data_IF_549768466059
#
_entry.id   IF_549768466059
#
_cell.length_a   1.000
_cell.length_b   1.000
_cell.length_c   1.000
_cell.angle_alpha   90.00
_cell.angle_beta   90.00
_cell.angle_gamma   90.00
#
_symmetry.space_group_name_H-M   'P 1'
#
loop_
_entity.id
_entity.type
_entity.pdbx_description
1 polymer ?
#
# COMPACT_ATOMS: atom_id res chain seq x y z
N UNK A 1 -2.74 29.31 -4.16
CA UNK A 1 -2.11 29.43 -4.48
C UNK A 1 -1.01 28.05 -3.55
N UNK A 2 -0.13 27.80 -4.15
CA UNK A 2 0.97 26.43 -3.83
C UNK A 2 1.78 27.04 -2.44
N UNK A 3 1.47 26.57 -1.27
CA UNK A 3 1.95 26.31 -0.02
C UNK A 3 3.49 26.32 0.05
N UNK A 4 3.86 24.85 -0.66
CA UNK A 4 4.68 24.16 -0.82
C UNK A 4 5.38 24.02 -2.56
N UNK A 5 6.65 24.16 -2.78
CA UNK A 5 7.04 23.48 -4.09
C UNK A 5 5.94 22.48 -4.82
N UNK A 6 5.63 22.78 -5.70
CA UNK A 6 4.69 21.71 -6.47
C UNK A 6 5.14 20.20 -7.37
N UNK A 7 7.00 20.20 -6.49
CA UNK A 7 7.10 18.53 -7.28
C UNK A 7 8.14 18.07 -6.15
N UNK A 8 8.00 16.50 -5.90
CA UNK A 8 9.02 16.33 -5.14
C UNK A 8 10.23 16.23 -5.68
N UNK A 9 10.74 16.18 -6.87
CA UNK A 9 12.26 16.82 -8.08
C UNK A 9 12.36 18.36 -7.22
N UNK A 10 11.51 19.15 -6.81
CA UNK A 10 11.81 20.55 -6.68
C UNK A 10 11.62 20.72 -4.86
N UNK A 11 10.86 19.61 -3.76
CA UNK A 11 11.04 19.89 -2.91
C UNK A 11 12.48 19.33 -2.50
N UNK A 12 13.19 18.34 -3.18
CA UNK A 12 14.14 17.29 -3.22
C UNK A 12 15.53 18.58 -3.28
N UNK A 13 15.15 19.18 -4.14
CA UNK A 13 16.63 20.35 -4.74
C UNK A 13 16.71 21.49 -3.50
N UNK A 14 15.75 21.42 -2.41
CA UNK A 14 15.94 22.53 -1.21
C UNK A 14 16.86 21.75 0.16
N UNK A 15 17.62 23.08 0.84
CA UNK A 15 17.86 22.18 2.10
C UNK A 15 17.65 21.16 2.87
N UNK A 16 18.32 20.48 3.35
CA UNK A 16 17.70 18.94 4.27
C UNK A 16 16.53 19.20 5.35
N UNK A 17 17.02 20.21 6.26
CA UNK A 17 15.66 20.82 7.14
C UNK A 17 14.54 21.65 6.78
N UNK A 18 14.88 21.84 5.42
CA UNK A 18 13.36 22.51 5.17
C UNK A 18 12.51 21.35 4.40
N UNK A 19 13.01 20.51 3.51
CA UNK A 19 12.47 19.36 2.75
C UNK A 19 12.09 18.41 3.72
N UNK A 20 12.80 18.27 4.68
CA UNK A 20 12.24 16.98 6.11
C UNK A 20 11.08 17.86 6.57
N UNK A 21 10.74 19.19 6.85
CA UNK A 21 10.06 20.01 7.66
C UNK A 21 8.82 19.59 6.82
N UNK A 22 8.90 19.80 5.19
CA UNK A 22 7.97 19.75 4.22
C UNK A 22 7.21 18.26 4.90
N UNK A 23 8.38 16.96 4.10
CA UNK A 23 7.77 15.81 4.62
C UNK A 23 7.50 15.39 5.27
N UNK A 24 7.64 15.46 6.80
CA UNK A 24 7.28 15.42 7.92
C UNK A 24 5.50 15.33 8.35
N UNK A 25 5.04 16.45 7.32
CA UNK A 25 3.49 16.80 6.99
C UNK A 25 2.47 15.31 6.71
N UNK A 26 3.38 14.84 5.76
CA UNK A 26 2.82 13.69 5.64
C UNK A 26 2.66 12.26 6.83
N UNK A 27 3.37 12.20 7.98
CA UNK A 27 3.51 11.33 9.10
C UNK A 27 1.88 11.82 9.90
N UNK A 28 0.90 11.20 9.97
CA UNK A 28 -0.36 11.55 10.83
C UNK A 28 0.11 11.97 12.28
N UNK A 29 -0.94 12.91 12.97
CA UNK A 29 -0.17 13.66 14.12
C UNK A 29 0.25 12.68 15.15
N UNK A 30 -1.08 11.34 15.24
CA UNK A 30 -1.32 10.54 16.38
C UNK A 30 0.36 9.71 16.10
N UNK A 31 1.04 9.72 15.32
CA UNK A 31 2.21 8.65 15.75
C UNK A 31 3.17 9.84 16.59
N UNK A 32 3.19 10.99 16.45
CA UNK A 32 4.07 11.28 17.19
C UNK A 32 3.59 11.83 18.66
N UNK A 33 2.07 11.42 18.92
CA UNK A 33 1.63 12.05 20.43
C UNK A 33 1.46 10.62 21.30
N UNK A 34 1.24 9.87 20.47
CA UNK A 34 0.76 8.22 20.81
C UNK A 34 2.28 7.59 21.33
N UNK A 35 3.34 8.29 20.44
CA UNK A 35 4.61 7.25 20.13
C UNK A 35 5.65 8.12 21.36
N UNK A 36 5.43 9.31 21.41
CA UNK A 36 5.95 10.31 22.37
C UNK A 36 7.61 10.37 21.58
N UNK A 37 7.37 11.09 19.89
CA UNK A 37 8.87 10.67 19.16
C UNK A 37 8.25 12.33 19.02
N UNK A 38 9.74 12.77 18.90
CA UNK A 38 10.20 14.39 19.18
C UNK A 38 10.29 14.82 17.36
N UNK A 39 9.20 15.81 17.42
CA UNK A 39 9.13 15.86 15.99
C UNK A 39 10.17 17.09 15.06
N UNK A 40 11.20 17.60 16.32
CA UNK A 40 12.00 18.50 15.67
C UNK A 40 13.55 16.89 15.26
N UNK A 41 13.63 16.13 15.98
CA UNK A 41 14.89 15.44 15.94
C UNK A 41 14.46 14.06 15.47
N UNK A 42 13.37 13.86 15.42
CA UNK A 42 12.29 12.70 15.00
C UNK A 42 12.84 11.36 15.93
N UNK A 43 13.61 11.57 17.24
CA UNK A 43 13.98 10.51 18.10
C UNK A 43 13.06 10.36 18.72
N UNK A 44 12.79 9.18 19.37
CA UNK A 44 11.97 8.58 20.68
C UNK A 44 13.38 7.84 21.38
N UNK A 45 13.36 8.11 22.68
CA UNK A 45 14.55 7.78 23.59
C UNK A 45 15.90 7.90 23.32
N UNK A 46 16.10 9.19 22.86
CA UNK A 46 17.33 9.91 22.28
C UNK A 46 17.87 9.19 21.37
N UNK A 47 16.89 7.88 20.12
CA UNK A 47 17.39 7.25 19.10
C UNK A 47 16.38 8.04 18.15
N UNK A 48 16.95 7.40 16.77
CA UNK A 48 16.55 7.93 15.21
C UNK A 48 15.27 7.14 15.25
N UNK A 49 13.84 7.37 15.00
CA UNK A 49 12.99 6.72 14.46
C UNK A 49 12.04 6.18 13.79
N UNK A 50 12.41 8.21 12.82
CA UNK A 50 11.67 8.53 11.20
C UNK A 50 13.17 8.76 10.90
N UNK A 51 13.17 8.25 9.45
CA UNK A 51 14.14 8.49 8.65
C UNK A 51 13.45 9.13 7.15
N UNK A 52 13.98 9.96 6.47
CA UNK A 52 13.63 10.49 5.26
C UNK A 52 14.81 10.22 4.49
N UNK A 53 14.83 9.18 3.62
CA UNK A 53 15.38 8.84 2.09
C UNK A 53 15.02 10.03 1.33
N UNK A 54 15.84 11.31 0.90
CA UNK A 54 15.18 12.35 0.03
C UNK A 54 16.00 12.75 -0.64
N UNK A 55 16.88 12.55 -1.43
CA UNK A 55 18.22 12.50 -1.85
C UNK A 55 18.48 14.10 -2.83
N UNK A 56 18.62 14.78 -2.97
CA UNK A 56 18.93 15.53 -4.02
C UNK A 56 18.75 15.63 -4.95
N UNK A 57 18.37 16.40 -5.91
CA UNK A 57 17.22 16.22 -7.35
C UNK A 57 17.17 14.85 -7.53
N UNK A 58 16.94 14.13 -6.82
CA UNK A 58 15.44 13.10 -6.65
C UNK A 58 14.45 13.32 -7.23
N UNK A 59 13.28 12.38 -7.93
CA UNK A 59 12.43 12.45 -7.93
C UNK A 59 11.23 11.55 -7.09
N UNK A 60 11.98 10.87 -6.08
CA UNK A 60 11.34 10.30 -4.87
C UNK A 60 11.54 10.48 -4.19
N UNK A 61 10.93 10.07 -3.22
CA UNK A 61 10.99 10.03 -1.37
C UNK A 61 10.66 8.55 -0.71
N UNK A 62 11.46 8.43 0.33
CA UNK A 62 10.63 7.43 0.82
C UNK A 62 10.50 7.92 2.24
N UNK A 63 9.76 7.60 3.15
CA UNK A 63 9.58 7.97 4.88
C UNK A 63 9.31 6.38 5.72
N UNK A 64 9.94 6.46 6.73
CA UNK A 64 10.37 5.13 6.98
C UNK A 64 10.12 5.69 8.76
N UNK A 65 8.68 5.16 9.65
CA UNK A 65 8.41 5.65 10.35
C UNK A 65 8.44 3.77 11.35
N UNK A 66 9.62 3.51 12.37
CA UNK A 66 9.11 2.63 13.55
C UNK A 66 8.97 3.27 14.61
N UNK A 67 8.51 2.04 15.51
CA UNK A 67 7.78 2.43 16.88
C UNK A 67 8.72 2.16 18.16
N UNK A 68 10.34 1.40 17.81
CA UNK A 68 11.52 1.29 18.63
C UNK A 68 12.59 1.51 17.26
N UNK A 69 13.26 2.04 17.36
CA UNK A 69 14.68 1.82 16.42
C UNK A 69 15.17 0.49 16.08
N UNK A 70 14.92 -0.35 16.80
CA UNK A 70 15.42 -1.88 16.90
C UNK A 70 14.71 -2.48 16.10
N UNK A 71 13.12 -2.12 15.99
CA UNK A 71 12.27 -2.70 15.19
C UNK A 71 12.86 -3.69 13.80
N UNK A 72 12.42 -4.48 12.99
CA UNK A 72 13.28 -5.17 11.76
C UNK A 72 12.24 -4.09 10.79
N UNK A 73 10.68 -4.34 10.96
CA UNK A 73 10.38 -4.05 9.88
C UNK A 73 9.65 -2.10 10.56
N UNK A 74 9.42 -1.38 9.50
CA UNK A 74 8.45 0.16 9.87
C UNK A 74 6.69 -0.30 10.33
N UNK A 75 6.44 0.81 10.82
CA UNK A 75 5.07 0.82 11.44
C UNK A 75 4.35 1.15 10.36
N UNK A 76 5.23 2.10 9.80
CA UNK A 76 4.78 3.11 8.62
C UNK A 76 5.78 3.16 7.90
N UNK A 77 5.39 3.21 6.57
CA UNK A 77 6.44 3.34 5.43
C UNK A 77 5.66 3.69 3.88
N UNK A 78 6.32 4.69 3.55
CA UNK A 78 5.93 6.20 2.33
C UNK A 78 6.52 5.86 1.23
N UNK A 79 6.71 5.60 0.11
CA UNK A 79 7.20 5.37 -1.23
C UNK A 79 6.62 6.17 -2.13
N UNK A 80 7.08 7.32 -2.59
CA UNK A 80 6.26 8.31 -3.57
C UNK A 80 7.21 8.93 -4.73
N UNK A 81 7.13 9.23 -5.65
CA UNK A 81 7.47 9.94 -6.61
C UNK A 81 6.69 10.51 -7.37
N UNK A 82 7.36 11.58 -8.21
CA UNK A 82 6.56 12.46 -9.29
C UNK A 82 6.94 12.00 -11.10
N UNK A 83 6.38 12.44 -12.10
CA UNK A 83 6.67 11.68 -12.84
C UNK A 83 7.06 13.33 -13.79
N UNK A 84 7.55 13.01 -14.95
CA UNK A 84 8.03 14.27 -15.62
C UNK A 84 7.59 15.46 -15.71
N UNK A 85 6.27 15.10 -15.68
CA UNK A 85 5.05 15.95 -15.70
C UNK A 85 4.19 16.26 -14.60
N UNK A 86 5.00 16.02 -13.54
CA UNK A 86 4.78 16.37 -11.87
C UNK A 86 3.75 16.00 -11.38
N UNK A 87 2.99 14.78 -12.00
CA UNK A 87 1.94 14.28 -11.02
C UNK A 87 2.39 13.32 -10.55
N UNK A 88 2.02 13.67 -9.05
CA UNK A 88 2.38 12.57 -7.82
C UNK A 88 1.80 11.30 -7.98
N UNK A 89 3.08 10.29 -7.83
CA UNK A 89 2.57 9.12 -7.56
C UNK A 89 2.79 7.62 -6.85
N UNK A 90 1.91 7.44 -5.89
CA UNK A 90 2.44 6.53 -4.70
C UNK A 90 2.70 5.04 -5.18
N UNK A 91 4.02 4.82 -4.89
CA UNK A 91 4.30 3.66 -5.28
C UNK A 91 4.36 2.70 -4.33
N UNK A 92 4.11 2.63 -2.89
CA UNK A 92 3.96 1.56 -1.81
C UNK A 92 3.37 2.50 -0.65
N UNK A 93 2.52 1.69 0.03
CA UNK A 93 2.44 2.41 1.40
C UNK A 93 1.53 1.10 2.29
N UNK A 94 2.49 1.31 3.38
CA UNK A 94 2.26 0.09 4.42
C UNK A 94 1.92 0.78 6.01
N UNK A 95 1.16 -0.11 6.31
CA UNK A 95 0.90 0.43 7.65
C UNK A 95 0.94 -0.86 8.77
N UNK A 96 1.75 -1.27 9.46
CA UNK A 96 1.72 -2.59 10.36
C UNK A 96 1.70 -1.91 11.31
N UNK A 97 0.91 -2.96 12.22
CA UNK A 97 0.18 -3.36 13.72
C UNK A 97 1.27 -4.34 14.06
N UNK A 98 2.41 -3.82 15.06
CA UNK A 98 3.73 -4.06 15.55
C UNK A 98 3.89 -4.76 16.47
N UNK A 99 2.27 -5.04 17.35
CA UNK A 99 1.90 -5.82 18.27
C UNK A 99 1.14 -7.12 17.84
N UNK A 100 1.08 -6.94 16.36
CA UNK A 100 0.86 -8.53 15.77
C UNK A 100 1.84 -9.19 15.07
N UNK A 101 1.24 -10.41 14.88
CA UNK A 101 2.63 -11.69 14.42
C UNK A 101 3.04 -11.07 13.54
N UNK A 102 4.80 -10.93 13.27
CA UNK A 102 5.11 -10.80 11.82
C UNK A 102 5.13 -12.69 11.29
N UNK A 103 4.99 -12.61 9.74
CA UNK A 103 4.88 -13.50 8.60
C UNK A 103 5.85 -13.33 7.75
N UNK A 104 6.84 -14.40 7.73
CA UNK A 104 8.06 -14.15 6.59
C UNK A 104 7.79 -14.71 5.57
N UNK A 105 6.58 -13.60 4.50
CA UNK A 105 5.94 -14.01 3.51
C UNK A 105 7.27 -12.99 2.21
N UNK A 106 7.84 -12.08 2.88
CA UNK A 106 8.89 -11.19 2.22
C UNK A 106 10.18 -11.81 2.01
N UNK A 107 10.48 -12.79 2.62
CA UNK A 107 11.72 -13.48 2.84
C UNK A 107 11.22 -15.27 2.94
N UNK A 108 12.32 -16.00 1.52
CA UNK A 108 12.56 -17.21 1.76
C UNK A 108 12.87 -18.01 3.09
N UNK A 109 13.00 -19.55 2.05
CA UNK A 109 13.63 -20.10 3.64
C UNK A 109 15.27 -20.14 3.67
N UNK A 110 15.61 -19.55 2.53
CA UNK A 110 17.34 -18.87 2.91
C UNK A 110 17.28 -17.48 3.11
N UNK A 111 16.57 -16.59 3.34
CA UNK A 111 16.55 -15.45 4.02
C UNK A 111 16.37 -14.49 2.58
N UNK A 112 16.48 -15.31 1.77
CA UNK A 112 16.75 -13.75 0.30
C UNK A 112 15.08 -13.28 0.46
N UNK A 113 15.14 -11.89 -0.14
CA UNK A 113 13.92 -11.29 -0.36
C UNK A 113 12.58 -12.15 -2.03
N UNK A 114 11.55 -12.18 -1.11
CA UNK A 114 10.84 -12.84 -2.17
C UNK A 114 10.11 -12.00 -3.46
N UNK A 115 10.19 -10.38 -3.22
CA UNK A 115 9.82 -9.39 -3.82
C UNK A 115 8.47 -9.27 -4.41
N UNK A 116 7.44 -9.91 -3.15
CA UNK A 116 6.03 -10.09 -3.11
C UNK A 116 5.96 -11.11 -4.16
N UNK A 117 6.53 -12.33 -3.95
CA UNK A 117 6.41 -13.58 -4.73
C UNK A 117 6.87 -13.74 -6.16
N UNK A 118 7.40 -12.36 -6.69
CA UNK A 118 8.00 -12.56 -7.70
C UNK A 118 9.16 -13.04 -8.55
N UNK A 119 10.08 -13.26 -7.52
CA UNK A 119 11.35 -14.13 -7.19
C UNK A 119 11.28 -15.54 -6.50
N UNK A 120 10.28 -15.37 -5.58
CA UNK A 120 10.65 -17.07 -4.78
C UNK A 120 9.15 -17.09 -3.90
N UNK A 121 8.98 -17.65 -3.56
CA UNK A 121 7.44 -17.83 -2.47
C UNK A 121 7.82 -18.46 -1.00
N UNK A 122 7.38 -18.12 0.06
CA UNK A 122 7.40 -19.11 1.18
C UNK A 122 6.44 -19.28 1.61
N UNK A 123 5.70 -20.91 0.85
CA UNK A 123 4.61 -21.31 0.84
C UNK A 123 3.99 -21.38 2.12
N UNK A 124 4.80 -21.76 3.02
CA UNK A 124 4.45 -22.05 4.31
C UNK A 124 4.06 -21.15 5.63
N UNK A 125 4.85 -19.93 5.30
CA UNK A 125 4.53 -18.76 5.75
C UNK A 125 3.03 -17.70 5.54
N UNK A 126 2.87 -17.96 3.69
CA UNK A 126 1.74 -17.61 3.14
C UNK A 126 0.43 -18.31 3.30
N UNK A 127 0.78 -19.41 3.43
CA UNK A 127 -0.30 -20.39 4.48
C UNK A 127 -0.89 -19.75 5.51
N UNK A 128 0.12 -19.16 6.35
CA UNK A 128 -0.11 -19.16 7.99
C UNK A 128 -0.45 -17.85 7.92
N UNK A 129 -0.10 -17.12 7.48
CA UNK A 129 -0.57 -15.63 7.27
C UNK A 129 -1.76 -15.22 6.27
N UNK A 130 -2.35 -15.91 4.93
CA UNK A 130 -3.75 -16.33 4.57
C UNK A 130 -4.25 -16.90 6.10
N UNK A 131 -4.07 -17.68 6.58
CA UNK A 131 -4.97 -18.62 7.83
C UNK A 131 -5.73 -17.20 8.71
N UNK A 132 -4.27 -16.16 9.02
CA UNK A 132 -4.71 -15.46 10.06
C UNK A 132 -5.16 -13.50 9.60
N UNK A 133 -6.11 -14.42 8.34
CA UNK A 133 -6.42 -12.89 7.76
C UNK A 133 -5.71 -11.78 7.45
N UNK A 134 -4.31 -12.03 6.50
CA UNK A 134 -3.53 -10.93 6.01
C UNK A 134 -3.77 -11.41 4.79
N UNK A 135 -3.67 -10.95 3.70
CA UNK A 135 -3.57 -10.74 1.81
C UNK A 135 -2.45 -10.79 1.85
N UNK A 136 -2.12 -10.91 0.43
CA UNK A 136 -0.53 -10.99 -0.42
C UNK A 136 0.36 -10.34 -0.46
N UNK A 137 1.32 -10.17 0.44
CA UNK A 137 2.66 -9.16 0.69
C UNK A 137 2.30 -8.19 2.08
N UNK A 138 1.31 -9.22 3.35
CA UNK A 138 0.98 -8.48 3.99
C UNK A 138 2.07 -9.20 5.41
N UNK A 139 2.97 -8.64 5.58
CA UNK A 139 3.58 -9.17 6.34
C UNK A 139 2.99 -9.48 8.24
N UNK A 140 2.24 -8.30 8.37
CA UNK A 140 2.02 -8.19 9.56
C UNK A 140 0.19 -7.76 9.27
N UNK A 141 -0.80 -7.60 10.56
CA UNK A 141 -1.96 -7.18 10.28
C UNK A 141 -1.79 -5.74 9.98
N UNK A 142 -3.13 -5.15 9.60
CA UNK A 142 -2.59 -3.59 9.13
C UNK A 142 -3.49 -2.36 10.38
N UNK A 143 -2.48 -1.02 10.38
CA UNK A 143 -3.21 -0.67 11.69
C UNK A 143 -4.83 0.30 11.22
N UNK A 144 -5.25 -0.14 10.53
CA UNK A 144 -6.02 0.45 9.84
C UNK A 144 -6.62 2.18 10.07
N UNK A 145 -5.45 2.80 9.53
CA UNK A 145 -5.18 3.89 10.06
C UNK A 145 -5.10 4.67 9.00
N UNK A 146 -5.51 3.66 7.42
CA UNK A 146 -5.60 4.55 6.19
C UNK A 146 -6.84 5.67 6.10
N UNK A 147 -7.82 5.22 7.03
CA UNK A 147 -8.94 6.28 7.06
C UNK A 147 -8.54 7.47 7.85
N UNK A 148 -7.18 7.50 8.39
CA UNK A 148 -6.69 8.44 9.18
C UNK A 148 -5.70 9.20 8.30
N UNK A 149 -5.08 8.61 7.59
CA UNK A 149 -3.82 8.77 6.94
C UNK A 149 -4.01 9.33 5.31
N UNK A 150 -5.43 9.44 4.66
CA UNK A 150 -5.84 9.82 2.99
C UNK A 150 -6.17 11.67 3.47
N UNK A 151 -6.89 11.94 4.26
CA UNK A 151 -7.19 12.91 4.61
C UNK A 151 -5.80 13.99 4.62
N UNK A 152 -4.65 13.74 5.71
CA UNK A 152 -3.56 14.06 5.75
C UNK A 152 -2.61 14.22 4.44
N UNK A 153 -2.62 13.05 3.67
CA UNK A 153 -2.19 12.65 2.14
C UNK A 153 -2.49 13.66 0.85
N UNK A 154 -4.39 13.74 1.07
CA UNK A 154 -5.01 14.93 0.78
C UNK A 154 -4.25 16.12 0.62
N UNK A 155 -4.37 16.50 1.69
CA UNK A 155 -4.20 18.23 2.17
C UNK A 155 -2.70 18.71 2.14
N UNK A 156 -1.83 17.80 2.30
CA UNK A 156 -0.35 17.68 1.49
C UNK A 156 -0.29 17.65 -0.18
N UNK A 157 -1.49 16.92 -0.87
CA UNK A 157 -1.39 17.09 -2.30
C UNK A 157 -1.94 18.60 -3.00
N UNK A 158 -2.71 18.92 -2.03
CA UNK A 158 -3.54 20.05 -2.25
C UNK A 158 -2.58 21.15 -2.34
N UNK A 159 -1.91 20.92 -1.05
CA UNK A 159 -0.79 21.95 -0.60
C UNK A 159 0.60 22.47 -1.79
N UNK A 160 0.75 21.56 -2.21
CA UNK A 160 1.66 20.91 -3.71
C UNK A 160 1.05 21.69 -5.02
N UNK A 161 -0.48 22.19 -4.92
CA UNK A 161 -1.26 22.22 -5.96
C UNK A 161 -2.15 21.55 -6.75
N UNK A 162 -2.00 20.37 -6.86
CA UNK A 162 -2.49 19.31 -7.30
C UNK A 162 -3.38 18.45 -6.91
N UNK A 163 -4.68 18.88 -7.80
CA UNK A 163 -6.18 17.97 -7.53
C UNK A 163 -6.15 16.34 -7.52
N UNK A 164 -5.40 15.91 -7.96
CA UNK A 164 -5.44 14.18 -7.71
C UNK A 164 -4.01 13.97 -7.73
N UNK A 165 -3.64 12.36 -7.61
CA UNK A 165 -2.60 12.03 -7.34
C UNK A 165 -2.89 10.53 -7.83
N UNK A 166 -1.74 10.03 -8.28
CA UNK A 166 -1.93 8.18 -8.87
C UNK A 166 -1.52 7.16 -8.11
N UNK A 167 -1.89 6.12 -8.13
CA UNK A 167 -1.38 4.73 -7.41
C UNK A 167 -1.87 3.63 -8.22
N UNK A 168 -0.22 2.42 -7.61
CA UNK A 168 -0.27 1.16 -8.61
C UNK A 168 -1.01 -0.14 -7.60
N UNK A 169 -2.27 -0.58 -7.34
CA UNK A 169 -2.30 -1.39 -6.40
C UNK A 169 -1.08 -2.94 -6.85
N UNK A 170 -0.36 -3.10 -5.61
CA UNK A 170 0.60 -4.14 -5.96
C UNK A 170 -0.42 -5.71 -6.01
N UNK A 171 -1.62 -5.76 -5.86
CA UNK A 171 -2.29 -6.85 -5.33
C UNK A 171 -3.46 -6.30 -5.66
N UNK A 172 -4.51 -7.69 -6.11
CA UNK A 172 -5.75 -6.76 -6.07
C UNK A 172 -7.09 -6.49 -4.85
N UNK A 173 -6.93 -7.07 -3.58
CA UNK A 173 -7.32 -6.63 -2.62
C UNK A 173 -6.58 -5.32 -2.36
N UNK A 174 -5.74 -4.67 -2.89
CA UNK A 174 -5.39 -2.97 -2.32
C UNK A 174 -6.27 -2.40 -3.38
N UNK A 175 -6.51 -3.08 -4.69
CA UNK A 175 -7.07 -2.04 -5.81
C UNK A 175 -8.36 -1.78 -5.08
N UNK A 176 -9.35 -3.31 -5.07
CA UNK A 176 -10.84 -2.95 -3.83
C UNK A 176 -10.59 -2.21 -2.32
N UNK A 177 -9.45 -2.53 -1.57
CA UNK A 177 -9.40 -1.17 -0.88
C UNK A 177 -9.54 0.21 -1.29
N UNK A 178 -8.24 0.76 -2.37
CA UNK A 178 -8.57 2.03 -2.64
C UNK A 178 -10.23 2.49 -3.73
N UNK A 179 -10.62 1.85 -3.88
CA UNK A 179 -12.00 1.82 -4.33
C UNK A 179 -12.93 2.45 -3.35
N UNK A 180 -12.92 1.27 -2.11
CA UNK A 180 -13.73 2.06 -1.34
C UNK A 180 -13.12 3.29 -0.77
N UNK A 181 -12.21 3.91 -1.06
CA UNK A 181 -11.59 4.78 -0.15
C UNK A 181 -11.59 6.24 -1.10
N UNK A 182 -12.29 5.93 -2.59
CA UNK A 182 -12.86 6.76 -3.30
C UNK A 182 -12.08 6.68 -4.77
N UNK A 183 -10.88 5.98 -4.73
CA UNK A 183 -10.39 5.81 -5.97
C UNK A 183 -10.78 5.52 -7.38
N UNK A 184 -10.64 6.11 -8.13
CA UNK A 184 -10.92 5.58 -9.83
C UNK A 184 -10.07 5.33 -10.61
N UNK A 185 -10.08 4.46 -11.73
CA UNK A 185 -9.23 4.00 -12.29
C UNK A 185 -8.77 5.09 -13.66
N UNK A 186 -7.09 4.87 -13.70
CA UNK A 186 -6.89 5.14 -14.99
C UNK A 186 -6.56 4.18 -15.98
N UNK A 187 -6.26 3.54 -15.44
CA UNK A 187 -6.26 2.20 -16.36
C UNK A 187 -6.62 0.45 -15.53
N UNK A 188 -7.27 -0.29 -16.01
CA UNK A 188 -7.61 -1.86 -15.59
C UNK A 188 -9.11 -1.87 -14.98
N UNK A 189 -10.06 -0.47 -14.90
CA UNK A 189 -10.90 -0.94 -14.50
C UNK A 189 -12.07 -2.20 -15.24
N UNK A 190 -12.09 -2.48 -16.27
CA UNK A 190 -12.45 -3.32 -17.18
C UNK A 190 -12.27 -4.91 -16.71
N UNK A 191 -10.48 -4.85 -16.57
CA UNK A 191 -9.72 -5.93 -15.93
C UNK A 191 -10.51 -6.37 -14.57
N UNK A 192 -10.94 -5.63 -13.69
CA UNK A 192 -11.01 -5.46 -12.50
C UNK A 192 -13.02 -6.22 -12.58
N UNK A 193 -13.50 -5.34 -13.16
CA UNK A 193 -14.69 -6.26 -13.45
C UNK A 193 -14.88 -7.71 -14.19
N UNK A 194 -13.82 -8.11 -15.01
CA UNK A 194 -13.89 -9.02 -15.67
C UNK A 194 -13.57 -10.18 -14.53
N UNK A 195 -12.10 -9.85 -13.81
CA UNK A 195 -11.66 -10.79 -12.53
C UNK A 195 -13.25 -10.88 -11.90
N UNK A 196 -14.09 -9.95 -11.08
CA UNK A 196 -15.25 -10.49 -10.64
C UNK A 196 -16.08 -11.09 -11.68
N UNK A 197 -16.62 -10.57 -12.44
CA UNK A 197 -17.32 -12.42 -13.35
C UNK A 197 -16.63 -13.03 -13.59
N UNK A 198 -15.49 -13.46 -13.51
CA UNK A 198 -14.80 -14.47 -13.71
C UNK A 198 -15.23 -15.42 -12.04
N UNK A 199 -14.85 -14.44 -11.09
CA UNK A 199 -15.55 -15.44 -9.97
C UNK A 199 -16.63 -15.80 -9.40
N UNK A 200 -18.00 -15.27 -9.92
CA UNK A 200 -19.24 -15.68 -10.31
C UNK A 200 -19.20 -17.31 -10.23
N UNK A 201 -20.19 -17.69 -9.66
CA UNK A 201 -20.98 -19.12 -10.47
C UNK A 201 -20.78 -19.24 -11.90
N UNK A 202 -20.35 -20.30 -12.15
CA UNK A 202 -20.19 -20.27 -13.79
C UNK A 202 -18.82 -19.84 -14.42
N UNK A 203 -18.42 -18.64 -13.82
CA UNK A 203 -17.38 -18.30 -14.29
C UNK A 203 -16.16 -19.18 -14.52
N UNK A 204 -14.99 -18.56 -14.90
CA UNK A 204 -13.55 -19.93 -15.72
C UNK A 204 -13.01 -19.59 -13.94
N UNK A 205 -12.74 -18.65 -13.24
CA UNK A 205 -12.02 -18.93 -12.01
C UNK A 205 -13.03 -19.78 -11.19
N UNK A 206 -14.11 -19.35 -10.69
CA UNK A 206 -15.07 -20.15 -10.44
C UNK A 206 -14.79 -21.64 -10.06
N UNK A 207 -14.65 -22.29 -11.37
CA UNK A 207 -14.40 -23.57 -11.92
C UNK A 207 -13.30 -24.29 -11.95
N UNK A 208 -11.81 -23.09 -11.52
CA UNK A 208 -10.76 -23.71 -10.95
C UNK A 208 -10.36 -23.55 -9.50
N UNK A 209 -11.79 -23.53 -8.33
CA UNK A 209 -11.73 -23.63 -7.30
C UNK A 209 -11.62 -25.02 -6.87
N UNK A 210 -10.91 -25.58 -5.93
CA UNK A 210 -10.96 -27.07 -5.57
C UNK A 210 -10.33 -26.71 -3.73
N UNK A 211 -10.47 -27.49 -3.45
CA UNK A 211 -10.41 -28.10 -1.83
C UNK A 211 -9.23 -28.21 -1.74
N UNK A 212 -8.19 -28.39 -2.56
CA UNK A 212 -6.60 -28.78 -2.50
C UNK A 212 -5.64 -27.78 -2.40
N UNK A 213 -6.02 -27.26 -3.16
CA UNK A 213 -4.94 -26.16 -3.09
C UNK A 213 -5.69 -24.77 -1.97
N UNK A 214 -4.74 -24.46 -0.77
CA UNK A 214 -5.49 -24.26 0.07
C UNK A 214 -5.60 -22.39 0.05
N UNK A 215 -5.15 -22.17 -1.23
CA UNK A 215 -5.27 -20.82 -1.86
C UNK A 215 -6.57 -20.68 -2.55
N UNK A 216 -7.18 -21.86 -3.21
CA UNK A 216 -8.16 -21.98 -4.33
C UNK A 216 -9.58 -22.59 -3.56
N UNK A 217 -9.55 -22.39 -2.37
CA UNK A 217 -10.95 -23.47 -1.84
C UNK A 217 -12.00 -22.65 -2.44
N UNK A 218 -12.88 -23.77 -2.64
CA UNK A 218 -14.50 -23.22 -2.85
C UNK A 218 -14.95 -21.75 -2.25
N UNK A 219 -14.43 -20.90 -0.81
CA UNK A 219 -15.50 -20.38 -0.43
C UNK A 219 -14.65 -18.78 -1.49
N UNK A 220 -13.82 -19.33 -1.43
CA UNK A 220 -12.33 -17.86 -1.81
C UNK A 220 -13.32 -16.96 -2.72
N UNK A 221 -14.27 -17.37 -3.35
CA UNK A 221 -14.87 -16.50 -4.46
C UNK A 221 -15.88 -15.34 -3.67
N UNK A 222 -16.19 -15.51 -2.37
CA UNK A 222 -16.49 -14.38 -1.99
C UNK A 222 -15.66 -13.40 -0.78
N UNK A 223 -15.07 -13.90 -1.01
CA UNK A 223 -13.78 -13.09 -0.22
C UNK A 223 -12.61 -11.72 -1.13
N UNK A 224 -12.96 -11.00 -0.45
CA UNK A 224 -11.26 -9.70 -1.15
C UNK A 224 -10.33 -10.99 -1.15
N UNK A 225 -9.81 -11.20 0.19
CA UNK A 225 -8.54 -11.72 0.23
C UNK A 225 -8.52 -13.21 0.04
N UNK A 226 -9.56 -13.42 -0.37
CA UNK A 226 -9.71 -14.97 -0.96
C UNK A 226 -9.22 -14.99 -2.24
N UNK A 227 -10.13 -13.78 -2.82
CA UNK A 227 -9.39 -14.02 -4.33
C UNK A 227 -8.99 -13.49 -5.08
N UNK A 228 -7.80 -12.38 -3.51
CA UNK A 228 -6.42 -11.79 -3.49
C UNK A 228 -5.36 -13.18 -3.94
N UNK A 229 -5.62 -14.04 -2.90
CA UNK A 229 -5.01 -15.28 -2.71
C UNK A 229 -4.73 -16.05 -3.88
N UNK A 230 -6.20 -16.24 -4.06
CA UNK A 230 -6.16 -17.17 -5.61
C UNK A 230 -5.65 -16.44 -6.83
N UNK A 231 -5.46 -15.36 -7.05
CA UNK A 231 -4.67 -14.49 -7.98
C UNK A 231 -3.20 -14.43 -7.37
N UNK A 232 -3.03 -14.19 -6.25
CA UNK A 232 -1.21 -14.52 -6.12
C UNK A 232 -1.11 -15.69 -6.36
N UNK A 233 -1.59 -16.51 -6.31
CA UNK A 233 -1.63 -18.31 -6.60
C UNK A 233 -1.51 -18.69 -8.06
N UNK A 234 -2.03 -17.39 -8.67
CA UNK A 234 -1.36 -17.41 -10.76
C UNK A 234 -2.84 -18.36 -11.35
N UNK A 235 -4.50 -17.99 -10.31
CA UNK A 235 -5.53 -18.41 -10.94
C UNK A 235 -5.86 -17.34 -12.46
N UNK A 236 -5.10 -16.43 -12.35
CA UNK A 236 -5.31 -15.62 -14.23
C UNK A 236 -4.80 -16.16 -15.08
N UNK A 237 -3.65 -17.66 -14.72
CA UNK A 237 -2.77 -17.09 -16.01
C UNK A 237 -1.42 -16.46 -16.18
N UNK A 238 -1.90 -15.41 -15.59
CA UNK A 238 -0.86 -14.22 -15.91
C UNK A 238 -0.64 -13.15 -14.88
N UNK A 239 0.45 -13.03 -14.84
CA UNK A 239 0.78 -11.44 -13.53
C UNK A 239 -0.56 -10.65 -13.45
N UNK A 240 -0.85 -10.28 -12.36
CA UNK A 240 -1.88 -9.25 -11.85
C UNK A 240 -0.99 -7.55 -12.08
N UNK A 241 -1.00 -7.22 -13.32
CA UNK A 241 -0.22 -6.42 -13.65
C UNK A 241 -1.55 -5.17 -14.50
N UNK A 242 -1.14 -4.45 -15.04
CA UNK A 242 -2.18 -3.29 -15.72
C UNK A 242 -3.45 -2.79 -15.12
N UNK A 243 -2.97 -2.23 -13.43
CA UNK A 243 -4.05 -1.53 -12.90
C UNK A 243 -3.59 -0.57 -12.37
N UNK A 244 -3.71 0.52 -12.31
CA UNK A 244 -3.22 2.43 -11.78
C UNK A 244 -4.40 2.46 -11.70
N UNK A 245 -4.43 3.54 -10.85
CA UNK A 245 -5.39 4.14 -9.69
C UNK A 245 -5.21 5.45 -9.51
N UNK A 246 -6.33 6.76 -9.56
CA UNK A 246 -5.80 7.67 -9.00
C UNK A 246 -7.10 7.81 -8.02
N UNK A 247 -6.83 9.01 -7.19
CA UNK A 247 -7.77 9.97 -6.34
C UNK A 247 -8.06 11.58 -6.36
N UNK A 248 -8.74 11.95 -6.60
CA UNK A 248 -9.03 13.37 -7.01
C UNK A 248 -9.10 13.51 -5.43
N UNK A 249 -8.45 14.82 -5.09
CA UNK A 249 -8.79 15.35 -3.73
C UNK A 249 -10.74 15.59 -3.53
N UNK A 250 -10.70 15.50 -2.06
CA UNK A 250 -11.74 15.48 -1.65
C UNK A 250 -13.37 15.16 -2.60
N UNK A 251 -13.15 14.10 -3.41
CA UNK A 251 -14.07 13.40 -4.52
C UNK A 251 -14.09 12.01 -4.02
N UNK A 252 -15.09 11.39 -4.06
CA UNK A 252 -15.75 9.93 -4.30
C UNK A 252 -15.89 9.62 -5.50
N UNK A 253 -14.83 8.57 -5.74
CA UNK A 253 -14.94 7.64 -7.55
C UNK A 253 -16.12 7.05 -7.22
N UNK A 254 -16.79 7.03 -6.79
CA UNK A 254 -18.05 5.71 -6.74
C UNK A 254 -18.04 4.42 -7.34
N UNK A 255 -16.99 3.80 -7.85
CA UNK A 255 -16.50 2.61 -8.28
C UNK A 255 -16.68 1.57 -7.11
N UNK A 256 -17.19 0.52 -7.62
CA UNK A 256 -16.84 -1.13 -7.14
C UNK A 256 -17.10 -2.00 -7.72
N UNK A 257 -16.13 -2.59 -7.98
CA UNK A 257 -16.20 -3.64 -9.11
C UNK A 257 -15.87 -4.91 -8.35
N UNK A 258 -16.64 -4.92 -6.83
CA UNK A 258 -17.19 -6.05 -6.01
C UNK A 258 -17.84 -5.44 -4.88
N UNK A 259 -19.04 -5.27 -5.70
CA UNK A 259 -20.69 -4.59 -4.81
C UNK A 259 -20.52 -5.56 -3.19
N UNK A 260 -20.54 -6.93 -3.33
CA UNK A 260 -20.88 -8.03 -2.33
C UNK A 260 -19.52 -8.39 -1.45
N UNK A 261 -18.41 -7.34 -1.49
CA UNK A 261 -17.07 -7.79 -0.81
C UNK A 261 -17.41 -8.21 0.25
N UNK A 262 -17.06 -9.27 0.69
CA UNK A 262 -16.82 -9.60 2.14
C UNK A 262 -15.07 -9.62 2.38
N UNK A 263 -14.94 -9.24 3.74
CA UNK A 263 -13.42 -8.90 4.35
C UNK A 263 -12.77 -9.96 4.87
#
# INVERSE_FOLDING_TARGET
MPEIPPSIFAINTMATDEKVAIYSRLIPEWIYDDLGIDRLTFEKDGRRVIDFYCKAHSRSVEISVKRDASDQDPMLYLNMADTLYQQIHVLLVVFNDMDSKRYNIDVDQAGHPTFLGTSSRNIPEEIAAMQAGLGPGQIRRGLRAFKNAVPTFEEFIDSMGHDLFLIEPLAYHNAILFERYGFNYTMGLQKMQEIHRQFMPDGQFHRLLDNENPFRRQNVWQTVRGRSWAIHDGILGQAYTGVQMYKRIGYDGGISTFPDAIW
#
